data_IF_147535283890
#
_entry.id   IF_147535283890
#
_cell.length_a   1.000
_cell.length_b   1.000
_cell.length_c   1.000
_cell.angle_alpha   90.00
_cell.angle_beta   90.00
_cell.angle_gamma   90.00
#
_symmetry.space_group_name_H-M   'P 1'
#
loop_
_entity.id
_entity.type
_entity.pdbx_description
1 polymer ?
#
# COMPACT_ATOMS: atom_id res chain seq x y z
N UNK A 1 6.97 -25.00 -3.20
CA UNK A 1 5.90 -24.45 -2.95
C UNK A 1 5.31 -23.96 -4.79
N UNK A 2 5.75 -23.83 -5.46
CA UNK A 2 5.42 -23.71 -7.08
C UNK A 2 6.02 -24.24 -8.06
N UNK A 3 7.39 -24.67 -7.88
CA UNK A 3 7.94 -25.88 -8.37
C UNK A 3 7.57 -27.29 -8.20
N UNK A 4 7.30 -27.69 -7.10
CA UNK A 4 6.22 -28.79 -6.30
C UNK A 4 5.24 -28.79 -6.85
N UNK A 5 4.94 -29.55 -7.84
CA UNK A 5 3.00 -29.87 -8.27
C UNK A 5 2.63 -30.52 -6.91
N UNK A 6 2.92 -31.68 -6.39
CA UNK A 6 1.89 -32.48 -5.55
C UNK A 6 1.79 -31.64 -4.22
N UNK A 7 2.72 -30.86 -3.46
CA UNK A 7 2.80 -30.16 -3.00
C UNK A 7 1.66 -28.77 -2.72
N UNK A 8 1.59 -27.68 -3.97
CA UNK A 8 1.10 -27.14 -4.61
C UNK A 8 -0.47 -27.68 -4.36
N UNK A 9 -0.74 -29.12 -5.00
CA UNK A 9 -1.92 -29.38 -5.27
C UNK A 9 -3.12 -29.65 -3.81
N UNK A 10 -2.13 -30.33 -2.85
CA UNK A 10 -2.40 -30.44 -1.27
C UNK A 10 -1.85 -28.99 -0.29
N UNK A 11 -1.64 -27.72 -0.56
CA UNK A 11 -1.61 -26.94 -0.13
C UNK A 11 -2.60 -26.04 -0.59
N UNK A 12 -3.02 -25.31 -1.97
CA UNK A 12 -3.54 -24.92 -2.88
C UNK A 12 -4.14 -25.21 -4.07
N UNK A 13 -5.32 -26.17 -3.77
CA UNK A 13 -6.02 -27.36 -4.94
C UNK A 13 -6.49 -26.00 -5.69
N UNK A 14 -7.51 -24.87 -5.39
CA UNK A 14 -7.68 -23.88 -6.18
C UNK A 14 -7.18 -23.31 -7.28
N UNK A 15 -5.83 -23.06 -7.51
CA UNK A 15 -4.43 -22.59 -8.38
C UNK A 15 -4.32 -23.85 -8.95
N UNK A 16 -4.60 -23.84 -10.43
CA UNK A 16 -3.71 -24.65 -11.74
C UNK A 16 -2.45 -24.07 -12.15
N UNK A 17 -1.05 -24.68 -12.02
CA UNK A 17 -0.18 -24.34 -12.18
C UNK A 17 0.46 -25.43 -13.39
N UNK A 18 -0.35 -25.99 -14.10
CA UNK A 18 0.19 -27.28 -14.96
C UNK A 18 0.85 -26.60 -16.18
N UNK A 19 -0.22 -25.42 -16.40
CA UNK A 19 0.18 -25.00 -17.78
C UNK A 19 1.65 -23.99 -18.06
N UNK A 20 2.15 -23.91 -16.76
CA UNK A 20 3.43 -22.53 -16.24
C UNK A 20 4.85 -23.56 -16.96
N UNK A 21 5.36 -23.26 -17.72
CA UNK A 21 6.53 -24.01 -18.34
C UNK A 21 7.95 -23.57 -17.11
N UNK A 22 8.48 -24.72 -16.99
CA UNK A 22 9.55 -25.06 -15.71
C UNK A 22 10.39 -23.42 -15.17
N UNK A 23 10.53 -22.87 -16.32
CA UNK A 23 11.38 -21.57 -16.12
C UNK A 23 10.73 -20.44 -15.92
N UNK A 24 9.06 -20.48 -15.84
CA UNK A 24 8.04 -19.42 -15.26
C UNK A 24 7.80 -19.58 -13.73
N UNK A 25 7.76 -21.28 -13.38
CA UNK A 25 7.58 -21.10 -12.10
C UNK A 25 8.81 -20.88 -11.45
N UNK A 26 9.99 -21.22 -11.91
CA UNK A 26 10.93 -20.54 -11.00
C UNK A 26 11.14 -19.18 -10.98
N UNK A 27 11.05 -18.43 -11.99
CA UNK A 27 10.61 -17.06 -12.09
C UNK A 27 9.47 -16.52 -10.99
N UNK A 28 8.26 -17.40 -11.01
CA UNK A 28 7.50 -17.30 -9.65
C UNK A 28 7.65 -17.35 -8.56
N UNK A 29 8.65 -18.34 -8.33
CA UNK A 29 8.69 -18.76 -6.69
C UNK A 29 10.02 -17.68 -6.69
N UNK A 30 11.21 -17.21 -7.69
CA UNK A 30 11.60 -15.99 -7.30
C UNK A 30 11.12 -14.95 -6.46
N UNK A 31 9.74 -14.09 -7.54
CA UNK A 31 9.04 -13.34 -6.75
C UNK A 31 8.23 -13.98 -5.55
N UNK A 32 8.17 -14.90 -4.95
CA UNK A 32 7.48 -15.28 -3.78
C UNK A 32 8.60 -15.07 -2.80
N UNK A 33 9.94 -15.76 -2.72
CA UNK A 33 10.42 -15.20 -1.77
C UNK A 33 10.72 -14.34 -1.69
N UNK A 34 10.84 -13.13 -2.90
CA UNK A 34 11.02 -11.84 -2.74
C UNK A 34 10.01 -10.98 -2.01
N UNK A 35 8.91 -11.72 -1.98
CA UNK A 35 7.89 -11.00 -1.16
C UNK A 35 7.58 -11.65 -0.12
N UNK A 36 8.60 -12.54 0.46
CA UNK A 36 8.50 -13.18 1.65
C UNK A 36 9.48 -12.54 2.71
N UNK A 37 10.23 -12.01 1.89
CA UNK A 37 11.60 -11.13 2.90
C UNK A 37 11.35 -9.94 3.22
N UNK A 38 10.95 -9.78 4.74
CA UNK A 38 11.05 -8.60 4.86
C UNK A 38 11.73 -7.33 5.55
N UNK A 39 13.34 -7.78 5.07
CA UNK A 39 14.39 -6.53 5.06
C UNK A 39 14.00 -5.58 4.06
N UNK A 40 14.18 -4.48 5.25
CA UNK A 40 14.50 -2.93 4.06
C UNK A 40 15.20 -2.68 3.40
N UNK A 41 16.52 -3.34 3.90
CA UNK A 41 17.84 -2.95 3.02
C UNK A 41 17.60 -3.92 1.90
N UNK A 42 17.18 -4.81 1.32
CA UNK A 42 16.95 -5.49 0.46
C UNK A 42 15.77 -4.46 -0.40
N UNK A 43 15.00 -4.15 -0.37
CA UNK A 43 14.03 -3.31 -1.15
C UNK A 43 13.41 -1.73 0.02
N UNK A 44 13.84 -0.96 -0.18
CA UNK A 44 13.43 0.80 -0.07
C UNK A 44 12.57 1.45 -0.34
N UNK A 45 11.21 0.73 -0.87
CA UNK A 45 10.11 1.62 -1.41
C UNK A 45 10.08 3.16 -1.29
N UNK A 46 10.43 3.60 -0.38
CA UNK A 46 10.25 4.83 -0.25
C UNK A 46 11.15 5.53 -0.61
N UNK A 47 12.63 5.15 -1.14
CA UNK A 47 13.04 5.90 -1.83
C UNK A 47 13.02 5.69 -3.43
N UNK A 48 11.98 4.69 -4.07
CA UNK A 48 11.64 4.55 -4.79
C UNK A 48 10.73 5.01 -5.38
N UNK A 49 9.56 5.54 -4.37
CA UNK A 49 8.50 6.22 -4.87
C UNK A 49 8.84 7.59 -4.94
N UNK A 50 9.87 8.07 -3.98
CA UNK A 50 10.37 9.47 -4.07
C UNK A 50 11.36 9.57 -5.15
N UNK A 51 12.38 8.70 -5.60
CA UNK A 51 12.36 8.10 -7.23
C UNK A 51 11.29 8.41 -8.43
N UNK A 52 10.41 8.02 -8.29
CA UNK A 52 9.70 8.00 -9.25
C UNK A 52 8.94 9.43 -9.41
N UNK A 53 9.04 9.99 -8.38
CA UNK A 53 7.65 11.41 -7.95
C UNK A 53 9.17 12.35 -8.32
N UNK A 54 10.24 12.45 -8.27
CA UNK A 54 10.91 13.24 -8.79
C UNK A 54 10.86 13.03 -10.49
N UNK A 55 11.27 12.21 -10.89
CA UNK A 55 11.30 11.37 -12.37
C UNK A 55 10.28 12.02 -12.97
N UNK A 56 8.98 12.30 -12.50
CA UNK A 56 7.39 12.60 -13.01
C UNK A 56 7.22 14.21 -12.60
N UNK A 57 7.32 14.64 -11.66
CA UNK A 57 7.54 15.96 -11.17
C UNK A 57 8.44 16.67 -11.94
N UNK A 58 10.11 16.64 -12.05
CA UNK A 58 10.97 17.14 -12.86
C UNK A 58 11.09 18.43 -11.75
N UNK A 59 11.33 19.49 -12.36
CA UNK A 59 11.65 20.66 -11.85
C UNK A 59 10.29 21.12 -11.04
N UNK A 60 9.37 20.49 -11.00
CA UNK A 60 8.18 20.82 -10.39
C UNK A 60 8.30 20.14 -9.22
N UNK A 61 9.11 19.40 -8.49
CA UNK A 61 9.23 18.58 -7.15
C UNK A 61 9.35 19.16 -5.98
N UNK A 62 9.99 20.40 -6.21
CA UNK A 62 10.14 21.48 -4.99
C UNK A 62 9.11 21.92 -4.59
N UNK A 63 8.09 22.29 -5.37
CA UNK A 63 6.87 22.81 -5.38
C UNK A 63 5.57 21.49 -5.73
N UNK A 64 5.66 20.77 -5.31
CA UNK A 64 5.22 19.27 -5.34
C UNK A 64 3.83 19.36 -4.76
N UNK A 65 3.53 19.96 -3.86
CA UNK A 65 2.10 20.67 -2.79
C UNK A 65 1.78 20.89 -3.51
N UNK A 66 1.91 21.73 -4.13
CA UNK A 66 0.81 22.80 -4.70
C UNK A 66 0.64 22.13 -6.56
N UNK A 67 1.51 20.84 -7.10
CA UNK A 67 0.77 20.12 -8.05
C UNK A 67 -0.19 19.22 -7.44
N UNK A 68 -0.11 18.37 -6.41
CA UNK A 68 -1.07 17.38 -6.13
C UNK A 68 -2.51 18.19 -5.70
N UNK A 69 -2.47 19.29 -5.20
CA UNK A 69 -3.36 20.25 -5.19
C UNK A 69 -4.50 20.73 -5.83
N UNK A 70 -3.59 20.90 -7.28
CA UNK A 70 -4.30 21.26 -8.63
C UNK A 70 -4.60 20.07 -9.25
N UNK A 71 -3.84 18.64 -9.07
CA UNK A 71 -4.34 17.52 -9.89
C UNK A 71 -5.62 17.29 -8.90
N UNK A 72 -6.00 17.26 -7.95
CA UNK A 72 -6.97 16.83 -6.62
C UNK A 72 -8.11 17.51 -6.81
N UNK A 73 -8.33 18.80 -7.07
CA UNK A 73 -9.22 20.06 -8.14
C UNK A 73 -9.53 19.75 -8.79
N UNK A 74 -8.46 19.89 -10.12
CA UNK A 74 -8.40 19.56 -11.67
C UNK A 74 -8.90 18.44 -12.06
N UNK A 75 -8.88 16.88 -11.56
CA UNK A 75 -9.03 15.70 -11.55
C UNK A 75 -9.49 15.50 -11.30
N UNK A 76 -9.34 14.78 -9.90
CA UNK A 76 -10.04 13.88 -9.13
C UNK A 76 -11.84 14.02 -8.19
N UNK A 77 -11.78 15.26 -7.64
CA UNK A 77 -12.80 15.83 -6.78
C UNK A 77 -13.90 15.73 -7.76
N UNK A 78 -14.18 16.36 -8.86
CA UNK A 78 -15.50 15.68 -9.91
C UNK A 78 -15.81 14.55 -9.70
N UNK A 79 -15.24 13.58 -9.86
CA UNK A 79 -15.22 12.15 -10.13
C UNK A 79 -15.44 11.49 -8.94
N UNK A 80 -14.62 11.73 -7.98
CA UNK A 80 -14.29 11.61 -6.24
C UNK A 80 -14.56 12.10 -5.03
N UNK A 81 -15.67 12.81 -4.92
CA UNK A 81 -16.44 13.70 -3.93
C UNK A 81 -15.65 13.07 -2.68
N UNK A 82 -15.87 11.80 -2.38
CA UNK A 82 -15.78 10.64 -1.05
C UNK A 82 -14.11 10.89 -0.75
N UNK A 83 -13.39 11.34 -1.95
CA UNK A 83 -11.89 11.04 -1.53
C UNK A 83 -11.24 12.82 -0.84
N UNK A 84 -10.74 12.69 0.50
CA UNK A 84 -10.64 13.99 0.41
C UNK A 84 -9.75 14.32 0.03
N UNK A 85 -9.04 15.81 -0.16
CA UNK A 85 -8.09 16.45 -0.53
C UNK A 85 -6.80 15.83 0.29
N UNK A 86 -6.87 15.74 1.39
CA UNK A 86 -5.59 15.19 2.60
C UNK A 86 -5.28 13.47 2.57
N UNK A 87 -6.63 13.00 1.72
CA UNK A 87 -6.10 11.03 1.55
C UNK A 87 -5.17 11.32 0.22
N UNK A 88 -5.90 12.28 -0.77
CA UNK A 88 -5.10 12.30 -1.71
C UNK A 88 -3.23 12.80 -2.01
N UNK A 89 -3.54 13.94 -1.10
CA UNK A 89 -2.03 14.74 -0.67
C UNK A 89 -1.59 13.96 -0.04
N UNK A 90 -1.97 13.32 0.77
CA UNK A 90 -1.09 12.45 1.75
C UNK A 90 -0.40 10.68 0.59
N UNK A 91 -1.75 10.26 0.55
CA UNK A 91 -1.24 9.60 -0.98
C UNK A 91 0.46 9.94 -1.87
N UNK A 92 -0.24 10.87 -2.20
CA UNK A 92 0.89 11.15 -3.71
C UNK A 92 2.05 11.59 -2.95
N UNK A 93 2.34 12.18 -1.68
CA UNK A 93 3.44 11.92 -1.06
C UNK A 93 4.26 10.57 -0.28
N UNK A 94 3.43 9.98 0.22
CA UNK A 94 4.04 9.01 1.02
C UNK A 94 4.27 7.45 0.24
N UNK A 95 3.01 7.54 -0.84
CA UNK A 95 2.32 6.03 -1.35
C UNK A 95 1.24 5.62 -0.30
N UNK A 96 1.00 5.98 0.61
CA UNK A 96 0.43 5.28 1.30
C UNK A 96 -1.62 5.75 1.18
N UNK A 97 -1.92 4.68 1.10
CA UNK A 97 -3.39 4.92 0.77
C UNK A 97 -4.51 4.14 1.57
N UNK A 98 -5.50 4.45 1.98
CA UNK A 98 -6.31 4.04 3.13
C UNK A 98 -5.50 3.65 4.41
N UNK A 99 -5.42 4.74 4.60
CA UNK A 99 -4.85 4.97 6.22
C UNK A 99 -5.62 4.68 7.52
N UNK A 100 -5.21 3.66 8.01
CA UNK A 100 -6.55 3.48 9.11
C UNK A 100 -6.50 3.99 10.76
N UNK A 101 -4.94 4.57 10.52
CA UNK A 101 -4.86 5.93 12.00
C UNK A 101 -3.80 5.88 11.64
N UNK A 102 -3.73 7.30 12.00
CA UNK A 102 -2.83 8.57 12.34
C UNK A 102 -1.17 8.04 12.11
N UNK A 103 -1.38 7.28 13.41
CA UNK A 103 0.08 6.36 14.33
C UNK A 103 0.19 5.18 13.65
N UNK A 104 -0.32 4.41 12.67
CA UNK A 104 -0.31 3.17 12.48
C UNK A 104 1.38 3.20 12.08
N UNK A 105 1.66 1.86 12.80
CA UNK A 105 3.67 1.83 12.32
C UNK A 105 3.23 0.42 11.08
N UNK A 106 3.38 1.23 10.20
CA UNK A 106 4.06 0.66 9.06
C UNK A 106 5.47 0.28 8.96
N UNK A 107 5.41 -1.06 9.21
CA UNK A 107 6.81 -1.66 9.24
C UNK A 107 7.25 -2.37 7.61
N UNK A 108 6.33 -2.60 7.52
CA UNK A 108 6.74 -3.30 6.49
C UNK A 108 6.28 -2.87 4.96
N UNK A 109 7.38 -2.81 3.76
CA UNK A 109 6.54 -2.36 2.38
C UNK A 109 6.14 -3.53 1.46
N UNK A 110 5.23 -3.31 1.02
CA UNK A 110 4.68 -3.61 -0.03
C UNK A 110 5.31 -4.13 -1.15
N UNK A 111 5.59 -5.45 -1.61
CA UNK A 111 6.90 -5.75 -2.85
C UNK A 111 5.59 -6.07 -4.31
N UNK A 112 4.38 -6.19 -4.40
CA UNK A 112 3.78 -6.68 -4.94
C UNK A 112 3.78 -6.01 -6.33
N UNK A 113 3.89 -4.54 -6.02
CA UNK A 113 3.73 -3.54 -7.58
C UNK A 113 5.89 -3.56 -7.71
N UNK A 114 6.74 -4.23 -6.89
CA UNK A 114 8.08 -4.17 -7.23
C UNK A 114 8.54 -5.15 -8.23
N UNK A 115 8.99 -4.69 -9.47
CA UNK A 115 9.42 -5.26 -10.00
C UNK A 115 10.87 -4.92 -10.59
N UNK A 116 11.66 -5.79 -11.51
CA UNK A 116 13.16 -5.82 -11.65
C UNK A 116 13.38 -5.56 -13.47
N UNK A 117 13.99 -4.67 -13.76
CA UNK A 117 13.96 -4.01 -14.67
C UNK A 117 15.22 -3.82 -15.56
N UNK A 118 15.90 -4.70 -16.47
CA UNK A 118 17.19 -4.89 -16.55
C UNK A 118 17.90 -3.32 -17.68
N UNK A 119 18.36 -2.50 -17.07
CA UNK A 119 18.35 -1.70 -17.61
C UNK A 119 19.80 -0.73 -18.34
N UNK A 120 20.18 -0.16 -19.51
CA UNK A 120 21.43 0.11 -20.04
C UNK A 120 21.66 1.47 -19.32
N UNK A 121 23.03 1.56 -18.25
CA UNK A 121 23.37 2.58 -17.42
C UNK A 121 24.99 2.45 -18.47
N UNK A 122 25.13 3.50 -19.03
CA UNK A 122 26.83 3.66 -19.63
C UNK A 122 27.31 2.54 -20.30
N UNK A 123 26.61 1.40 -21.40
CA UNK A 123 26.78 0.57 -22.49
C UNK A 123 26.47 -0.81 -21.22
N UNK A 124 26.34 -0.89 -20.04
CA UNK A 124 26.24 -1.79 -19.28
C UNK A 124 24.87 -2.21 -18.90
N UNK A 125 24.58 -3.93 -19.03
CA UNK A 125 23.40 -3.91 -18.30
C UNK A 125 23.06 -4.46 -17.28
N UNK A 126 22.79 -3.30 -16.77
CA UNK A 126 22.12 -3.37 -14.66
C UNK A 126 20.92 -3.57 -14.50
N UNK A 127 21.07 -4.85 -13.89
CA UNK A 127 19.42 -5.16 -13.33
C UNK A 127 19.04 -4.05 -11.89
N UNK A 128 17.79 -3.34 -12.66
CA UNK A 128 17.73 -2.52 -11.18
C UNK A 128 16.21 -2.67 -10.58
N UNK A 129 15.96 -3.32 -9.50
CA UNK A 129 14.22 -3.19 -9.01
C UNK A 129 13.65 -1.87 -8.84
N UNK A 130 12.73 -1.35 -9.10
CA UNK A 130 11.80 -0.40 -8.95
C UNK A 130 10.32 -0.84 -8.43
N UNK A 131 9.78 0.73 -8.28
CA UNK A 131 8.33 0.64 -7.87
C UNK A 131 7.49 0.89 -9.11
N UNK A 132 7.00 0.52 -9.42
CA UNK A 132 6.08 -0.03 -11.06
C UNK A 132 4.59 0.65 -10.56
N UNK A 133 4.22 0.63 -9.72
CA UNK A 133 2.52 1.40 -9.61
C UNK A 133 2.52 2.72 -9.75
N UNK A 134 1.42 3.23 -10.23
CA UNK A 134 1.06 4.17 -10.51
C UNK A 134 1.13 5.38 -8.80
N UNK A 135 1.51 6.54 -9.92
CA UNK A 135 1.94 7.66 -8.43
C UNK A 135 1.17 9.03 -8.59
N UNK A 136 0.27 8.86 -9.50
CA UNK A 136 -0.69 9.83 -9.94
C UNK A 136 -2.12 9.53 -9.62
N UNK A 137 -2.37 8.42 -10.17
CA UNK A 137 -3.60 7.35 -9.92
C UNK A 137 -3.57 7.16 -8.61
N UNK A 138 -4.91 7.42 -7.92
CA UNK A 138 -4.56 7.08 -6.57
C UNK A 138 -5.62 5.36 -6.19
N UNK A 139 -5.15 4.48 -5.35
CA UNK A 139 -5.81 3.49 -5.50
C UNK A 139 -7.42 3.53 -4.34
N UNK A 140 -8.02 4.70 -4.07
CA UNK A 140 -9.26 5.42 -4.15
C UNK A 140 -9.85 4.51 -5.10
N UNK A 141 -9.57 5.27 -6.64
CA UNK A 141 -10.72 4.77 -7.60
C UNK A 141 -11.13 3.72 -7.55
N UNK A 142 -10.06 2.45 -7.12
CA UNK A 142 -10.25 1.36 -7.36
C UNK A 142 -11.56 0.36 -6.37
N UNK A 143 -11.39 1.02 -4.87
CA UNK A 143 -11.96 0.28 -3.86
C UNK A 143 -12.03 1.11 -3.12
N UNK A 144 -12.64 2.40 -3.28
CA UNK A 144 -12.94 3.85 -2.62
C UNK A 144 -13.96 4.92 -2.83
N UNK A 145 -14.47 4.38 -4.15
CA UNK A 145 -15.71 5.05 -4.70
C UNK A 145 -16.95 4.77 -4.67
N UNK A 146 -17.67 3.68 -5.10
CA UNK A 146 -18.37 3.15 -4.44
C UNK A 146 -18.68 1.88 -3.66
N UNK A 147 -19.93 1.92 -3.17
CA UNK A 147 -20.34 0.76 -2.52
C UNK A 147 -21.74 0.60 -2.47
N UNK A 148 -22.18 -1.42 -2.50
CA UNK A 148 -23.33 -1.26 -2.45
C UNK A 148 -23.70 -0.82 -1.09
N UNK A 149 -23.14 -0.48 0.15
CA UNK A 149 -23.68 -0.10 1.06
C UNK A 149 -23.88 1.68 0.99
N UNK A 150 -25.37 2.13 0.75
CA UNK A 150 -25.62 3.57 0.53
C UNK A 150 -25.16 4.52 2.01
N UNK A 151 -25.28 3.68 3.27
CA UNK A 151 -25.33 4.32 4.44
C UNK A 151 -23.94 4.96 4.40
N UNK A 152 -22.83 4.59 3.57
CA UNK A 152 -21.13 5.09 4.28
C UNK A 152 -21.22 6.33 3.13
N UNK A 153 -22.48 6.80 2.15
CA UNK A 153 -22.51 8.11 1.51
C UNK A 153 -22.82 9.44 1.90
N UNK A 154 -23.70 8.79 3.10
CA UNK A 154 -24.28 10.08 4.01
C UNK A 154 -23.84 11.29 4.39
N UNK A 155 -23.99 12.68 3.81
CA UNK A 155 -23.16 13.31 4.14
C UNK A 155 -24.67 14.80 5.25
N UNK A 156 -23.29 14.76 5.32
CA UNK A 156 -23.80 16.30 6.78
C UNK A 156 -23.15 17.72 6.60
N UNK A 157 -23.76 18.28 6.67
CA UNK A 157 -23.85 19.46 5.99
C UNK A 157 -22.62 19.59 5.07
N UNK A 158 -23.45 19.16 3.91
CA UNK A 158 -22.66 19.26 2.62
C UNK A 158 -21.14 18.30 2.06
N UNK A 159 -20.26 17.81 3.31
CA UNK A 159 -19.77 16.63 3.53
C UNK A 159 -20.02 15.58 4.13
N UNK A 160 -19.09 14.51 3.36
CA UNK A 160 -19.09 13.19 3.60
C UNK A 160 -18.54 13.39 5.15
N UNK A 161 -19.87 12.05 6.19
CA UNK A 161 -19.70 11.91 7.49
C UNK A 161 -18.59 10.74 7.14
N UNK A 162 -18.36 9.57 6.39
CA UNK A 162 -17.41 8.63 6.29
C UNK A 162 -16.10 8.91 4.82
N UNK A 163 -15.10 8.49 4.63
CA UNK A 163 -14.07 8.86 3.80
C UNK A 163 -14.03 7.61 2.89
N UNK A 164 -13.24 8.02 2.42
CA UNK A 164 -12.85 6.70 0.93
C UNK A 164 -12.10 5.55 1.55
N UNK A 165 -11.45 5.53 2.76
CA UNK A 165 -11.24 4.63 3.83
C UNK A 165 -12.30 3.50 3.89
N UNK A 166 -13.26 3.75 4.78
CA UNK A 166 -14.59 3.58 5.36
C UNK A 166 -15.23 2.84 4.31
N UNK A 167 -15.19 3.14 3.09
CA UNK A 167 -15.73 2.74 1.55
C UNK A 167 -14.92 1.44 0.76
N UNK A 168 -13.63 1.57 1.14
CA UNK A 168 -12.60 0.50 0.61
C UNK A 168 -12.73 -0.56 1.69
N UNK A 169 -12.87 -0.44 3.32
CA UNK A 169 -12.49 -1.57 4.08
C UNK A 169 -13.62 -2.37 3.86
N UNK A 170 -15.18 -1.94 3.67
CA UNK A 170 -16.62 -2.54 3.94
C UNK A 170 -16.39 -3.36 2.56
N UNK A 171 -16.06 -2.66 0.94
CA UNK A 171 -15.78 -3.68 -0.05
C UNK A 171 -14.68 -4.99 0.31
N UNK A 172 -13.67 -4.62 0.80
CA UNK A 172 -12.54 -5.57 0.97
C UNK A 172 -13.02 -6.45 1.69
N UNK A 173 -13.79 -6.24 2.81
CA UNK A 173 -14.47 -6.75 3.83
C UNK A 173 -15.65 -7.85 2.95
N UNK A 174 -16.21 -7.11 2.20
CA UNK A 174 -17.79 -7.87 1.65
C UNK A 174 -17.26 -8.40 0.56
N UNK A 175 -16.22 -8.18 -0.25
CA UNK A 175 -15.40 -9.16 -0.72
C UNK A 175 -14.75 -10.58 -0.72
N UNK A 176 -14.06 -10.81 0.22
CA UNK A 176 -13.59 -11.71 1.12
C UNK A 176 -14.66 -12.56 1.85
N UNK A 177 -15.60 -11.99 2.93
CA UNK A 177 -17.06 -12.61 3.00
C UNK A 177 -17.62 -13.72 1.78
N UNK A 178 -17.60 -13.11 0.57
CA UNK A 178 -18.27 -13.65 -0.52
C UNK A 178 -17.35 -15.21 -0.96
N UNK A 179 -15.71 -14.54 -0.84
CA UNK A 179 -14.78 -15.59 -1.27
C UNK A 179 -14.52 -16.91 -0.32
N UNK A 180 -14.88 -16.27 0.83
CA UNK A 180 -14.82 -17.49 1.74
C UNK A 180 -16.37 -18.06 2.06
N UNK A 181 -17.23 -17.89 1.25
CA UNK A 181 -18.73 -18.57 1.27
C UNK A 181 -19.04 -17.95 2.54
N UNK A 182 -19.08 -17.04 3.49
CA UNK A 182 -19.55 -16.83 4.73
C UNK A 182 -20.56 -15.49 4.01
N UNK A 183 -21.78 -15.95 4.47
CA UNK A 183 -22.79 -14.63 3.84
C UNK A 183 -22.85 -13.29 4.70
N UNK A 184 -22.33 -12.65 4.26
CA UNK A 184 -22.00 -11.60 4.73
C UNK A 184 -22.86 -10.14 5.26
N UNK A 185 -24.05 -10.82 4.47
CA UNK A 185 -25.50 -10.29 4.30
C UNK A 185 -26.13 -10.05 5.25
N UNK A 186 -25.60 -10.13 6.68
CA UNK A 186 -25.89 -10.13 7.78
C UNK A 186 -25.27 -9.22 9.14
N UNK A 187 -25.51 -8.49 8.97
CA UNK A 187 -24.61 -7.48 10.03
C UNK A 187 -23.97 -7.99 11.70
N UNK A 188 -22.70 -7.90 11.74
CA UNK A 188 -22.72 -8.57 12.79
C UNK A 188 -21.06 -7.52 12.64
N UNK A 189 -20.97 -6.05 12.94
CA UNK A 189 -20.12 -5.62 13.56
C UNK A 189 -19.39 -5.94 14.73
N UNK A 190 -20.37 -6.62 15.91
CA UNK A 190 -19.75 -6.59 17.03
C UNK A 190 -19.33 -7.90 17.25
N UNK A 191 -19.06 -9.28 15.92
CA UNK A 191 -18.57 -10.38 16.61
C UNK A 191 -17.02 -10.25 16.39
N UNK A 192 -16.74 -9.62 15.16
CA UNK A 192 -15.42 -9.27 14.57
C UNK A 192 -14.08 -8.79 15.54
N UNK A 193 -14.28 -7.88 16.54
CA UNK A 193 -12.78 -7.19 17.12
C UNK A 193 -12.12 -8.58 17.73
N UNK A 194 -12.31 -9.49 17.93
CA UNK A 194 -11.84 -10.56 18.21
C UNK A 194 -10.94 -11.30 17.37
N UNK A 195 -11.10 -11.45 15.72
CA UNK A 195 -10.55 -11.95 14.88
C UNK A 195 -9.26 -10.74 13.79
N UNK A 196 -9.82 -9.79 14.26
CA UNK A 196 -9.44 -8.45 13.73
C UNK A 196 -7.75 -8.05 14.09
N UNK A 197 -6.87 -8.58 14.97
CA UNK A 197 -5.49 -8.74 15.16
C UNK A 197 -5.03 -9.20 13.75
N UNK A 198 -5.20 -10.50 13.50
CA UNK A 198 -4.34 -11.15 12.68
C UNK A 198 -4.98 -11.20 10.99
N UNK A 199 -5.94 -10.90 10.63
CA UNK A 199 -6.16 -10.73 9.18
C UNK A 199 -6.06 -9.29 8.83
N UNK A 200 -5.65 -8.22 9.44
CA UNK A 200 -5.51 -6.72 9.33
C UNK A 200 -4.49 -6.37 8.66
N UNK A 201 -3.01 -7.50 8.98
CA UNK A 201 -1.80 -7.62 8.25
C UNK A 201 -1.63 -7.53 6.89
N UNK A 202 -2.38 -7.83 6.68
CA UNK A 202 -2.28 -8.04 5.35
C UNK A 202 -2.57 -6.78 4.09
N UNK A 203 -3.05 -5.97 4.02
CA UNK A 203 -3.83 -4.86 3.39
C UNK A 203 -2.85 -3.71 3.74
N UNK A 204 -1.70 -3.61 4.50
CA UNK A 204 -1.28 -2.09 4.25
C UNK A 204 -0.21 -2.26 3.89
N UNK A 205 -0.49 -1.50 2.61
CA UNK A 205 0.27 -0.79 1.28
C UNK A 205 0.95 0.51 1.74
N UNK A 206 2.29 0.24 1.77
CA UNK A 206 3.56 1.24 1.73
C UNK A 206 3.45 2.13 3.01
N UNK A 207 4.60 2.28 3.25
CA UNK A 207 5.63 3.21 3.68
C UNK A 207 6.75 2.51 4.63
N UNK A 208 8.13 3.04 4.78
CA UNK A 208 9.12 2.70 5.54
C UNK A 208 9.41 4.15 5.96
N UNK A 209 9.76 4.77 7.60
CA UNK A 209 9.58 6.36 7.04
C UNK A 209 11.08 5.66 8.78
N UNK A 210 12.36 5.66 8.08
CA UNK A 210 13.73 5.77 8.72
C UNK A 210 14.18 6.85 9.97
N UNK A 211 13.76 6.51 11.38
CA UNK A 211 13.86 7.67 12.44
C UNK A 211 15.20 7.95 12.01
N UNK A 212 16.06 9.42 11.46
CA UNK A 212 17.59 9.58 12.25
C UNK A 212 17.48 9.84 13.56
N UNK A 213 18.14 9.03 14.45
CA UNK A 213 18.69 9.39 15.57
C UNK A 213 19.20 10.71 15.95
N UNK A 214 18.79 11.59 16.44
CA UNK A 214 18.97 12.48 16.98
C UNK A 214 19.66 12.23 18.45
N UNK A 215 21.31 12.08 18.08
CA UNK A 215 21.92 11.88 19.52
C UNK A 215 22.68 13.23 19.67
N UNK A 216 21.37 13.80 20.61
CA UNK A 216 21.99 15.61 21.42
C UNK A 216 21.00 15.47 22.37
N UNK A 217 21.19 14.80 23.60
CA UNK A 217 20.84 15.73 24.92
C UNK A 217 20.79 14.32 26.11
N UNK A 218 22.13 14.43 26.63
CA UNK A 218 21.87 14.18 27.92
C UNK A 218 23.41 13.38 28.34
N UNK A 219 24.56 14.51 28.87
CA UNK A 219 25.37 14.36 29.63
C UNK A 219 25.43 15.85 30.10
N UNK A 220 24.86 16.02 31.27
CA UNK A 220 25.60 17.65 32.43
C UNK A 220 24.56 17.29 33.22
N UNK A 221 24.52 16.48 33.89
CA UNK A 221 24.36 16.73 35.56
C UNK A 221 24.92 15.35 36.73
N UNK A 222 25.86 16.25 37.30
CA UNK A 222 26.26 15.41 38.72
C UNK A 222 27.48 14.49 38.43
N UNK A 223 28.55 15.38 39.29
CA UNK A 223 29.71 15.21 40.40
C UNK A 223 30.35 16.95 40.47
N UNK A 224 29.69 17.36 41.61
CA UNK A 224 30.26 17.55 42.50
C UNK A 224 30.92 18.11 43.40
N UNK A 225 30.62 19.05 44.80
CA UNK A 225 31.78 20.29 45.22
C UNK A 225 33.04 19.37 45.78
N UNK A 226 33.49 20.62 46.05
CA UNK A 226 34.61 20.45 46.62
C UNK A 226 35.97 19.69 45.67
#
# INVERSE_FOLDING_TARGET
MVTDLDYQKETLPMLDLSLLKFKERDMLEGIFKFWRLQDAATFDISKHWESRLRHHLGTRYDSRSGVFDWDYHMKLHEMAEIVSSREYQGWRESGVAFQLRDDAPYQYSNRTLASGLITMKGGERVARRGYWGDIVNSPYLALGLESDNKDLFHKTNSKHTKGSVDVSVWNAQWLLGRLSGVDTSRATWERNCLLSGRLMMMMVVIASRHRKADSSKKVAALHSCH
#
